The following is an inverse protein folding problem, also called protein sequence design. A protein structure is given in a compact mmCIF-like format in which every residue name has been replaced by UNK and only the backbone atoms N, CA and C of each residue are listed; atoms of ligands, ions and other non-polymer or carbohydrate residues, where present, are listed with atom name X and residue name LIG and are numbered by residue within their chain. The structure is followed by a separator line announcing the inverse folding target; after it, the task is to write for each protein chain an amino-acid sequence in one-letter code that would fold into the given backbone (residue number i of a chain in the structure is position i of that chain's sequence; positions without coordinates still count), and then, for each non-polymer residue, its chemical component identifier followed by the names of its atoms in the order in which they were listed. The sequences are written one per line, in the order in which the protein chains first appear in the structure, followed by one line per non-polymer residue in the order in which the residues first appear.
data_IF_912311805124
#
_entry.id   IF_912311805124
#
_cell.length_a   1.000
_cell.length_b   1.000
_cell.length_c   1.000
_cell.angle_alpha   90.00
_cell.angle_beta   90.00
_cell.angle_gamma   90.00
#
_symmetry.space_group_name_H-M   'P 1'
#
loop_
_entity.id
_entity.type
_entity.pdbx_description
1 polymer ?
#
# COMPACT_ATOMS: atom_id res chain seq x y z
N UNK A 1 -41.82 7.97 16.71
CA UNK A 1 -40.73 7.91 17.26
C UNK A 1 -41.08 6.80 18.55
N UNK A 2 -40.76 5.81 17.98
CA UNK A 2 -40.26 4.91 19.06
C UNK A 2 -39.18 4.49 19.25
N UNK A 3 -38.55 4.84 20.75
CA UNK A 3 -37.10 4.70 21.48
C UNK A 3 -37.20 3.13 21.71
N UNK A 4 -36.22 2.27 21.21
CA UNK A 4 -36.13 0.83 21.64
C UNK A 4 -34.61 1.00 22.32
N UNK A 5 -34.97 0.68 23.95
CA UNK A 5 -33.73 0.37 24.66
C UNK A 5 -32.92 -0.52 24.65
N UNK A 6 -31.45 -0.38 24.80
CA UNK A 6 -30.25 -1.42 24.74
C UNK A 6 -30.47 -2.37 25.77
N UNK A 7 -30.25 -3.62 25.78
CA UNK A 7 -29.61 -4.41 27.23
C UNK A 7 -27.74 -4.50 26.52
N UNK A 8 -26.70 -3.43 26.98
CA UNK A 8 -25.35 -4.12 27.05
C UNK A 8 -24.77 -5.11 27.27
N UNK A 9 -24.76 -6.40 27.44
CA UNK A 9 -23.68 -7.67 27.62
C UNK A 9 -22.42 -7.36 27.99
N UNK A 10 -21.87 -6.83 28.77
CA UNK A 10 -20.62 -7.06 29.17
C UNK A 10 -19.70 -8.47 29.22
N UNK A 11 -18.98 -8.70 28.24
CA UNK A 11 -17.87 -10.20 28.72
C UNK A 11 -16.77 -9.81 29.40
N UNK A 12 -16.75 -9.66 30.29
CA UNK A 12 -15.57 -9.61 31.07
C UNK A 12 -14.57 -11.17 30.50
N UNK A 13 -13.63 -11.18 29.77
CA UNK A 13 -12.76 -12.25 29.43
C UNK A 13 -11.48 -11.91 30.11
N UNK A 14 -10.70 -12.65 31.13
CA UNK A 14 -9.39 -12.65 32.33
C UNK A 14 -8.01 -12.55 31.21
N UNK A 15 -7.34 -12.16 31.65
CA UNK A 15 -6.07 -12.49 31.24
C UNK A 15 -5.41 -13.72 31.11
N UNK A 16 -4.17 -13.71 29.86
CA UNK A 16 -3.22 -14.66 30.41
C UNK A 16 -1.71 -13.68 30.20
N UNK A 17 -1.22 -14.05 31.26
CA UNK A 17 0.19 -13.33 31.03
C UNK A 17 1.22 -14.80 30.63
N UNK A 18 1.54 -14.59 29.79
CA UNK A 18 2.76 -15.78 29.28
C UNK A 18 3.85 -15.17 29.16
N UNK A 19 4.94 -15.72 29.43
CA UNK A 19 6.72 -14.81 29.55
C UNK A 19 6.59 -16.27 28.57
N UNK A 20 7.22 -16.17 27.18
CA UNK A 20 7.98 -17.04 26.48
C UNK A 20 9.40 -16.65 26.70
N UNK A 21 10.51 -17.49 26.61
CA UNK A 21 12.24 -17.12 26.99
C UNK A 21 12.62 -16.93 26.08
N UNK A 22 13.86 -16.34 25.62
CA UNK A 22 14.75 -15.66 24.54
C UNK A 22 15.27 -16.49 24.26
N UNK A 23 15.27 -18.06 23.40
CA UNK A 23 16.56 -18.48 23.38
C UNK A 23 17.56 -17.97 22.13
N UNK A 24 18.46 -17.12 22.22
CA UNK A 24 19.34 -16.67 20.79
C UNK A 24 20.43 -17.77 20.79
N UNK A 25 20.19 -18.40 19.69
CA UNK A 25 21.12 -19.30 18.89
C UNK A 25 21.64 -18.83 18.01
N UNK A 26 22.68 -18.42 18.40
CA UNK A 26 24.02 -18.05 17.11
C UNK A 26 24.35 -19.36 16.40
N UNK A 27 24.26 -19.86 15.27
CA UNK A 27 24.73 -20.70 14.90
C UNK A 27 24.81 -20.50 13.24
N UNK A 28 26.42 -20.11 12.59
CA UNK A 28 27.36 -20.06 11.98
C UNK A 28 26.57 -19.86 10.15
N UNK A 29 27.19 -19.38 9.62
CA UNK A 29 27.10 -19.41 8.53
C UNK A 29 27.99 -20.21 7.55
N UNK A 30 28.04 -21.04 6.68
CA UNK A 30 28.67 -21.44 5.47
C UNK A 30 28.70 -20.21 4.30
N UNK A 31 29.57 -20.27 3.47
CA UNK A 31 29.78 -19.77 2.47
C UNK A 31 30.56 -20.72 1.84
N UNK A 32 29.89 -21.15 0.70
CA UNK A 32 30.35 -22.19 -0.65
C UNK A 32 29.42 -21.44 -1.85
N UNK A 33 29.84 -20.59 -2.65
CA UNK A 33 30.27 -21.03 -3.60
C UNK A 33 29.39 -21.90 -4.75
N UNK A 34 29.46 -21.05 -6.12
CA UNK A 34 28.52 -21.37 -7.13
C UNK A 34 29.01 -22.35 -8.19
N UNK A 35 28.13 -22.88 -8.74
CA UNK A 35 27.84 -23.25 -10.04
C UNK A 35 26.68 -23.37 -10.95
N UNK A 36 26.72 -22.54 -11.87
CA UNK A 36 25.96 -22.86 -13.29
C UNK A 36 25.46 -23.97 -13.35
N UNK A 37 24.16 -23.70 -14.25
CA UNK A 37 22.91 -24.15 -15.33
C UNK A 37 22.82 -25.81 -15.20
N UNK A 38 21.86 -26.21 -15.90
CA UNK A 38 20.54 -25.80 -16.81
C UNK A 38 19.54 -26.93 -16.62
N UNK A 39 18.21 -26.72 -17.00
CA UNK A 39 17.55 -28.24 -17.26
C UNK A 39 15.96 -27.46 -17.09
N UNK A 40 15.43 -26.32 -17.59
CA UNK A 40 14.08 -26.98 -17.97
C UNK A 40 12.68 -27.48 -17.63
N UNK A 41 11.69 -27.20 -17.12
CA UNK A 41 10.13 -27.05 -17.63
C UNK A 41 8.93 -25.69 -16.57
N UNK A 42 8.94 -24.98 -17.43
CA UNK A 42 7.77 -24.47 -16.76
C UNK A 42 6.52 -24.87 -17.92
N UNK A 43 6.11 -25.02 -17.06
CA UNK A 43 4.80 -25.32 -17.48
C UNK A 43 3.76 -23.40 -17.56
N UNK A 44 3.79 -23.29 -18.73
CA UNK A 44 3.31 -21.79 -19.03
C UNK A 44 1.78 -21.71 -19.00
N UNK A 45 1.07 -21.62 -17.67
CA UNK A 45 -0.16 -20.76 -17.72
C UNK A 45 0.15 -19.17 -18.20
N UNK A 46 -0.22 -18.81 -19.58
CA UNK A 46 -0.42 -17.66 -20.28
C UNK A 46 -1.43 -17.23 -19.75
N UNK A 47 -0.96 -16.14 -18.86
CA UNK A 47 -2.43 -15.04 -18.55
C UNK A 47 -1.84 -14.30 -18.57
N UNK A 48 -2.12 -13.53 -19.87
CA UNK A 48 -2.34 -12.00 -20.69
C UNK A 48 -1.25 -11.25 -19.79
N UNK A 49 0.41 -11.16 -19.54
CA UNK A 49 0.78 -9.41 -19.09
C UNK A 49 0.51 -8.76 -20.06
N UNK A 50 -0.49 -7.81 -19.78
CA UNK A 50 -0.84 -6.50 -20.20
C UNK A 50 0.63 -6.11 -19.65
N UNK A 51 1.88 -5.44 -20.19
CA UNK A 51 3.05 -4.96 -19.65
C UNK A 51 2.85 -3.64 -19.64
N UNK A 52 3.21 -3.56 -17.82
CA UNK A 52 3.12 -1.92 -17.27
C UNK A 52 3.69 -1.47 -18.19
N UNK A 53 3.32 -0.27 -18.90
CA UNK A 53 3.74 0.56 -19.72
C UNK A 53 4.26 1.54 -19.13
N UNK A 54 5.75 1.79 -18.99
CA UNK A 54 6.02 2.94 -18.26
C UNK A 54 5.11 4.24 -19.03
N UNK A 55 4.42 5.36 -18.38
CA UNK A 55 4.35 6.26 -19.17
C UNK A 55 6.17 7.07 -19.28
N UNK A 56 6.94 6.87 -20.44
CA UNK A 56 8.06 6.83 -20.98
C UNK A 56 9.35 5.91 -19.52
N UNK A 57 9.75 5.22 -20.15
CA UNK A 57 10.89 4.61 -19.27
C UNK A 57 12.23 6.08 -19.13
N UNK A 58 12.70 5.91 -18.17
CA UNK A 58 14.09 5.75 -17.47
C UNK A 58 14.16 5.73 -15.79
N UNK A 59 14.80 4.89 -15.43
CA UNK A 59 14.82 5.06 -14.28
C UNK A 59 16.00 5.43 -13.83
N UNK A 60 16.32 6.76 -14.25
CA UNK A 60 17.15 7.94 -14.28
C UNK A 60 16.71 8.45 -12.34
N UNK A 61 17.34 8.64 -11.46
CA UNK A 61 16.80 9.52 -10.13
C UNK A 61 15.37 9.74 -10.28
N UNK A 62 14.65 8.93 -9.75
CA UNK A 62 13.22 9.73 -9.33
C UNK A 62 12.57 10.72 -9.59
N UNK A 63 11.98 11.28 -10.34
CA UNK A 63 12.07 12.61 -10.58
C UNK A 63 11.80 13.42 -9.53
N UNK A 64 12.22 14.65 -9.10
CA UNK A 64 12.14 15.06 -7.77
C UNK A 64 10.81 15.63 -8.07
N UNK A 65 9.92 15.22 -7.02
CA UNK A 65 8.01 14.95 -6.72
C UNK A 65 7.69 15.79 -5.56
N UNK A 66 7.03 16.26 -5.47
CA UNK A 66 6.14 17.12 -4.06
C UNK A 66 4.75 16.18 -3.93
N UNK A 67 4.26 16.30 -2.66
CA UNK A 67 3.13 16.08 -1.70
C UNK A 67 3.41 17.27 -0.21
N UNK A 68 1.69 17.61 -0.27
CA UNK A 68 1.53 18.07 0.72
C UNK A 68 0.19 17.27 1.64
N UNK A 69 1.11 17.28 2.90
CA UNK A 69 -0.35 16.18 4.06
C UNK A 69 -0.89 17.63 4.22
N UNK A 70 -2.53 17.34 4.11
CA UNK A 70 -3.35 17.67 4.72
C UNK A 70 -3.70 17.33 5.97
N UNK A 71 -4.18 18.50 7.06
CA UNK A 71 -4.38 18.63 8.36
C UNK A 71 -5.58 17.28 8.85
N UNK A 72 -6.25 16.95 7.66
CA UNK A 72 -6.73 15.77 8.18
C UNK A 72 -6.60 14.49 8.57
N UNK A 73 -4.82 14.17 8.09
CA UNK A 73 -4.21 13.23 8.38
C UNK A 73 -3.31 13.16 9.41
N UNK A 74 -4.38 13.80 10.86
CA UNK A 74 -3.55 14.06 11.92
C UNK A 74 -3.23 12.54 12.28
N UNK A 75 -1.72 12.25 12.92
CA UNK A 75 -1.14 11.07 13.66
C UNK A 75 -0.61 10.01 12.29
N UNK A 76 -1.03 10.45 11.39
CA UNK A 76 -0.75 9.32 10.35
C UNK A 76 0.59 10.09 9.34
N UNK A 77 1.05 11.20 9.01
CA UNK A 77 2.00 11.80 8.57
C UNK A 77 3.21 10.88 8.76
N UNK A 78 3.57 10.57 9.52
CA UNK A 78 4.73 9.30 9.80
C UNK A 78 4.88 7.98 8.79
N UNK A 79 3.90 7.86 8.73
CA UNK A 79 3.28 6.25 7.51
C UNK A 79 3.03 7.29 5.93
N UNK A 80 2.44 8.08 5.77
CA UNK A 80 2.20 9.18 4.76
C UNK A 80 4.03 9.36 3.84
N UNK A 81 4.56 9.76 4.84
CA UNK A 81 6.11 9.82 4.50
C UNK A 81 6.93 8.55 4.33
N UNK A 82 6.70 7.40 4.73
CA UNK A 82 6.66 6.25 4.70
C UNK A 82 7.08 5.93 3.17
N UNK A 83 5.32 6.06 3.37
CA UNK A 83 5.08 5.18 1.85
C UNK A 83 5.78 6.16 0.41
N UNK A 84 5.51 7.20 0.82
CA UNK A 84 6.53 8.45 -0.32
C UNK A 84 7.98 7.70 -0.33
N UNK A 85 8.58 7.45 0.68
CA UNK A 85 9.64 7.39 1.14
C UNK A 85 10.34 6.11 -0.27
N UNK A 86 9.37 5.08 0.12
CA UNK A 86 8.93 3.76 -1.01
C UNK A 86 9.45 4.13 -2.49
N UNK A 87 9.23 5.49 -2.72
CA UNK A 87 9.49 5.75 -4.57
C UNK A 87 10.83 6.51 -4.75
N UNK A 88 11.31 7.24 -3.66
CA UNK A 88 12.30 7.77 -3.40
C UNK A 88 12.24 9.78 -3.92
N UNK A 89 12.71 10.00 -3.78
CA UNK A 89 13.00 11.69 -4.66
C UNK A 89 11.95 12.43 -3.83
N UNK A 90 11.00 12.21 -3.06
CA UNK A 90 9.64 12.99 -2.92
C UNK A 90 10.46 14.11 -2.16
N UNK A 91 9.48 15.56 -1.75
CA UNK A 91 9.67 16.02 -0.95
C UNK A 91 8.21 16.96 -0.35
N UNK A 92 8.31 16.94 1.19
CA UNK A 92 7.12 17.50 1.60
C UNK A 92 7.20 18.42 1.72
N UNK A 93 5.80 19.33 1.41
CA UNK A 93 5.12 20.77 1.51
C UNK A 93 5.25 21.41 0.23
N UNK A 94 5.30 21.15 -0.84
CA UNK A 94 4.71 21.23 -1.85
C UNK A 94 4.08 20.61 -2.98
N UNK A 95 3.32 20.50 -3.78
CA UNK A 95 2.88 19.50 -5.27
C UNK A 95 1.38 18.92 -4.84
N UNK A 96 1.25 17.34 -4.57
CA UNK A 96 -0.07 16.79 -4.80
C UNK A 96 -0.50 16.75 -3.35
N UNK A 97 -2.03 17.45 -3.13
CA UNK A 97 -2.39 17.20 -2.03
C UNK A 97 -2.82 15.68 -1.34
N UNK A 98 -2.55 15.36 0.03
CA UNK A 98 -2.95 14.25 0.18
C UNK A 98 -4.06 14.88 1.63
N UNK A 99 -4.64 14.20 1.63
CA UNK A 99 -6.25 14.31 2.25
C UNK A 99 -6.41 12.84 3.25
N UNK A 100 -7.00 12.74 4.13
CA UNK A 100 -7.37 11.58 4.50
C UNK A 100 -8.89 11.98 5.46
N UNK A 101 -9.61 10.60 5.25
CA UNK A 101 -11.02 10.41 5.52
C UNK A 101 -10.94 9.19 6.19
N UNK A 102 -12.09 9.25 7.56
CA UNK A 102 -12.11 8.00 8.50
C UNK A 102 -13.19 6.78 7.94
N UNK A 103 -13.92 7.02 6.67
CA UNK A 103 -14.34 6.19 5.85
C UNK A 103 -14.21 5.79 4.76
N UNK A 104 -14.77 5.30 3.81
CA UNK A 104 -14.49 4.77 2.18
C UNK A 104 -14.44 6.17 1.78
N UNK A 105 -13.53 6.12 0.42
CA UNK A 105 -13.33 7.36 -0.65
C UNK A 105 -14.08 7.18 -1.71
N UNK A 106 -14.88 7.92 -1.63
CA UNK A 106 -16.08 8.18 -2.26
C UNK A 106 -15.77 8.67 -3.68
N UNK A 107 -16.55 8.62 -4.76
CA UNK A 107 -15.94 9.11 -5.93
C UNK A 107 -15.05 8.63 -6.84
N UNK A 108 -14.02 7.72 -6.75
CA UNK A 108 -13.12 7.02 -7.56
C UNK A 108 -13.24 6.08 -8.56
N UNK A 109 -12.86 6.10 -8.98
CA UNK A 109 -13.37 5.20 -10.30
C UNK A 109 -13.82 6.39 -11.70
N UNK A 110 -14.10 7.47 -11.13
CA UNK A 110 -14.06 8.21 -12.57
C UNK A 110 -12.72 8.54 -13.20
N UNK A 111 -13.05 8.82 -14.63
CA UNK A 111 -12.38 9.04 -15.67
C UNK A 111 -10.58 9.45 -15.50
N UNK A 112 -9.80 8.46 -14.95
CA UNK A 112 -7.98 8.96 -14.94
C UNK A 112 -7.92 8.76 -12.98
N UNK A 113 -8.77 8.30 -12.41
CA UNK A 113 -8.72 8.06 -10.93
C UNK A 113 -8.49 6.33 -10.83
N UNK A 114 -7.83 5.91 -10.06
CA UNK A 114 -7.50 4.23 -9.60
C UNK A 114 -7.82 4.01 -8.16
N UNK A 115 -9.18 3.29 -8.00
CA UNK A 115 -9.47 2.83 -7.03
C UNK A 115 -8.82 1.66 -6.48
N UNK A 116 -7.97 2.00 -4.77
CA UNK A 116 -7.63 0.58 -4.00
C UNK A 116 -9.11 0.18 -3.10
N UNK A 117 -8.94 -1.07 -3.27
CA UNK A 117 -10.03 -1.74 -2.56
C UNK A 117 -9.43 -2.50 -1.45
N UNK A 118 -10.50 -2.51 -0.62
CA UNK A 118 -10.10 -2.91 0.91
C UNK A 118 -11.65 -4.23 1.05
N UNK A 119 -11.84 -5.18 1.52
CA UNK A 119 -13.15 -5.58 2.35
C UNK A 119 -13.91 -4.44 2.73
N UNK A 120 -14.86 -4.14 1.76
CA UNK A 120 -16.12 -2.87 2.53
C UNK A 120 -16.30 -1.80 1.17
N UNK A 121 -14.78 -1.51 0.73
CA UNK A 121 -15.11 -0.24 -0.41
C UNK A 121 -13.77 0.29 -0.69
N UNK A 122 -13.65 1.39 -1.26
CA UNK A 122 -12.18 2.13 -1.67
C UNK A 122 -11.82 2.59 -0.56
N UNK A 123 -10.63 1.99 -0.31
CA UNK A 123 -9.65 3.12 0.68
C UNK A 123 -8.56 3.84 0.22
N UNK A 124 -8.19 3.92 -1.15
CA UNK A 124 -7.47 4.91 -1.92
C UNK A 124 -7.82 5.50 -2.93
N UNK A 125 -7.39 6.68 -3.56
CA UNK A 125 -7.56 6.94 -4.42
C UNK A 125 -6.45 8.11 -4.57
N UNK A 126 -6.02 7.85 -6.04
CA UNK A 126 -5.15 8.63 -6.70
C UNK A 126 -5.99 9.59 -7.64
N UNK A 127 -6.08 10.73 -8.32
CA UNK A 127 -6.89 10.95 -9.07
C UNK A 127 -5.84 11.95 -10.01
N UNK A 128 -6.02 12.02 -11.14
CA UNK A 128 -5.21 12.61 -12.18
C UNK A 128 -3.57 12.46 -12.54
N UNK A 129 -3.31 11.41 -11.99
CA UNK A 129 -1.52 11.30 -11.74
C UNK A 129 -1.41 12.07 -10.68
N UNK A 130 -1.71 12.57 -9.45
CA UNK A 130 -1.28 13.17 -8.66
C UNK A 130 -1.93 14.30 -8.56
N UNK A 131 -3.03 14.58 -8.88
CA UNK A 131 -3.80 16.10 -8.68
C UNK A 131 -4.00 16.18 -7.55
N UNK A 132 -4.45 14.81 -6.77
CA UNK A 132 -4.96 14.65 -5.09
C UNK A 132 -4.94 12.98 -5.15
N UNK A 133 -4.81 12.61 -3.68
CA UNK A 133 -4.38 11.63 -3.02
C UNK A 133 -5.47 11.81 -2.17
N UNK A 134 -6.14 10.68 -1.79
CA UNK A 134 -7.36 10.65 -0.73
C UNK A 134 -6.98 9.14 -0.07
N UNK A 135 -6.55 9.05 1.21
CA UNK A 135 -6.18 8.13 2.08
C UNK A 135 -7.42 7.95 3.63
N UNK A 136 -7.98 6.38 2.98
CA UNK A 136 -8.73 6.26 4.17
C UNK A 136 -7.88 5.42 5.37
N UNK A 137 -8.36 6.01 6.57
CA UNK A 137 -7.76 5.73 7.31
C UNK A 137 -8.12 4.25 7.88
N UNK A 138 -9.29 3.53 7.40
CA UNK A 138 -9.68 2.11 7.61
C UNK A 138 -8.57 1.23 6.93
N UNK A 139 -7.77 1.37 5.87
CA UNK A 139 -7.01 0.58 5.55
C UNK A 139 -5.99 -0.16 6.71
N UNK A 140 -5.63 -1.23 6.28
CA UNK A 140 -5.04 -2.30 7.30
C UNK A 140 -3.52 -2.20 6.73
N UNK A 141 -3.04 -1.60 6.14
CA UNK A 141 -1.66 -0.92 6.34
C UNK A 141 -1.36 0.40 5.88
N UNK A 142 -1.48 1.19 6.46
CA UNK A 142 -2.10 2.35 5.89
C UNK A 142 -0.70 3.42 5.50
N UNK A 143 0.63 3.02 5.32
CA UNK A 143 2.05 3.12 4.99
C UNK A 143 1.95 1.96 3.45
N UNK A 144 1.25 1.53 3.41
CA UNK A 144 1.62 0.30 2.20
C UNK A 144 0.02 0.93 0.78
N UNK A 145 -0.67 1.85 1.68
CA UNK A 145 -1.83 2.44 1.30
C UNK A 145 -1.07 3.65 0.56
N UNK A 146 -0.44 4.62 1.10
CA UNK A 146 0.01 5.45 0.73
C UNK A 146 1.37 5.12 0.10
N UNK A 147 1.97 4.30 0.06
CA UNK A 147 3.23 3.93 -1.10
C UNK A 147 2.13 3.86 -2.51
N UNK A 148 1.09 2.84 -2.47
CA UNK A 148 0.40 1.72 -3.65
C UNK A 148 -0.04 3.71 -4.40
N UNK A 149 -0.77 4.67 -3.46
CA UNK A 149 -1.38 5.73 -3.83
C UNK A 149 -0.13 6.64 -4.58
N UNK A 150 0.72 6.61 -4.04
CA UNK A 150 2.20 7.79 -4.57
C UNK A 150 2.26 6.82 -5.77
N UNK A 151 2.31 5.63 -5.71
CA UNK A 151 2.80 4.90 -7.15
C UNK A 151 1.82 5.14 -8.37
N UNK A 152 0.84 5.42 -8.32
CA UNK A 152 -0.34 5.66 -9.30
C UNK A 152 0.34 7.55 -10.20
N UNK A 153 1.26 7.90 -9.44
CA UNK A 153 1.69 9.02 -10.33
C UNK A 153 2.63 8.66 -11.40
N UNK A 154 2.68 7.78 -11.36
CA UNK A 154 3.42 7.35 -12.58
C UNK A 154 3.06 5.40 -13.50
N UNK A 155 2.38 4.95 -12.51
CA UNK A 155 2.00 3.30 -12.34
C UNK A 155 0.47 3.33 -12.78
N UNK A 156 0.42 2.36 -13.49
CA UNK A 156 -1.42 1.89 -13.32
C UNK A 156 -1.18 0.32 -12.21
N UNK A 157 -2.23 -0.11 -12.19
CA UNK A 157 -2.30 -1.11 -11.63
C UNK A 157 -1.91 -2.19 -12.25
N UNK A 158 -1.06 -3.04 -11.38
CA UNK A 158 -0.54 -3.97 -11.67
C UNK A 158 -1.14 -5.40 -11.90
N UNK A 159 -0.70 -7.02 -12.20
CA UNK A 159 -2.03 -8.15 -12.79
C UNK A 159 -1.67 -9.20 -11.04
N UNK A 160 -0.78 -8.41 -10.74
CA UNK A 160 -1.34 -8.76 -8.87
C UNK A 160 -2.72 -8.73 -8.16
N UNK A 161 -2.83 -9.82 -7.33
CA UNK A 161 -4.61 -9.30 -6.61
C UNK A 161 -4.12 -8.77 -5.34
N UNK A 162 -3.14 -9.21 -4.17
CA UNK A 162 -2.69 -8.47 -3.07
C UNK A 162 -1.62 -7.62 -2.91
N UNK A 163 -2.21 -6.80 -2.21
CA UNK A 163 -0.74 -5.65 -2.07
C UNK A 163 0.03 -6.15 -1.18
N UNK A 164 1.43 -5.95 -1.86
CA UNK A 164 2.43 -6.41 -0.56
C UNK A 164 3.95 -5.58 -0.71
N UNK A 165 4.74 -5.36 -0.02
CA UNK A 165 6.08 -4.84 0.09
C UNK A 165 7.32 -5.70 -0.23
N UNK A 166 6.37 -7.05 -0.92
CA UNK A 166 7.61 -7.96 -1.63
C UNK A 166 8.12 -7.38 -2.89
N UNK A 167 7.27 -6.43 -4.02
CA UNK A 167 8.15 -5.90 -4.99
C UNK A 167 7.39 -4.40 -5.35
N UNK A 168 7.86 -3.77 -6.23
CA UNK A 168 6.71 -2.87 -6.79
C UNK A 168 5.50 -2.93 -7.13
N UNK A 169 5.48 -4.11 -8.37
CA UNK A 169 4.36 -4.36 -8.97
C UNK A 169 3.03 -5.17 -7.89
N UNK A 170 3.80 -5.63 -6.25
CA UNK A 170 2.71 -6.09 -5.33
C UNK A 170 2.15 -4.70 -4.90
N UNK A 171 3.32 -3.74 -4.67
CA UNK A 171 2.47 -2.08 -4.00
C UNK A 171 1.07 -1.53 -4.53
N UNK A 172 1.78 -2.08 -6.37
CA UNK A 172 0.85 -1.53 -7.33
C UNK A 172 -0.70 -2.42 -7.25
N UNK A 173 -0.51 -3.44 -6.90
CA UNK A 173 -1.75 -4.17 -6.68
C UNK A 173 -3.06 -3.63 -6.26
N UNK A 174 -4.27 -4.03 -7.29
CA UNK A 174 -5.37 -3.21 -6.83
C UNK A 174 -6.61 -3.11 -5.25
N UNK A 175 -5.84 -4.15 -4.38
CA UNK A 175 -6.35 -4.76 -3.35
C UNK A 175 -5.86 -5.01 -2.27
N UNK A 176 -5.57 -4.59 -1.40
CA UNK A 176 -5.07 -4.57 0.30
C UNK A 176 -6.16 -6.01 0.84
N UNK A 177 -5.23 -7.07 0.73
CA UNK A 177 -5.59 -7.96 2.18
C UNK A 177 -4.83 -7.96 3.04
#
# INVERSE_FOLDING_TARGET
MPRFVMPARILAVAGVTGASVVAALALAVPASAASAEDGVAATATTRSAAAMTPAASSVDKAAAWGYVIDGSCGGREGQIRGGANYWGGATEGSGTPVDCVSGYVEGCGAKGSEPVYQAGGVIGCNWGAGQKITLSTLASDFELLAAHEFGHNWYGHSGYQCMSWNSPDEVMAPTMC
#
